data_IF_677161201186
#
_entry.id   IF_677161201186
#
_cell.length_a   1.000
_cell.length_b   1.000
_cell.length_c   1.000
_cell.angle_alpha   90.00
_cell.angle_beta   90.00
_cell.angle_gamma   90.00
#
_symmetry.space_group_name_H-M   'P 1'
#
loop_
_entity.id
_entity.type
_entity.pdbx_description
1 polymer ?
#
# COMPACT_ATOMS: atom_id res chain seq x y z
N UNK A 1 39.30 59.20 26.42
CA UNK A 1 37.88 58.83 26.78
C UNK A 1 37.31 59.26 25.63
N UNK A 2 35.97 58.80 25.31
CA UNK A 2 35.00 57.97 26.41
C UNK A 2 34.38 56.64 26.03
N UNK A 3 33.59 55.88 26.06
CA UNK A 3 33.41 54.96 27.20
C UNK A 3 33.04 53.66 27.00
N UNK A 4 33.01 52.44 27.42
CA UNK A 4 32.84 50.91 27.29
C UNK A 4 31.58 51.30 27.81
N UNK A 5 30.14 50.89 26.78
CA UNK A 5 28.96 50.23 26.67
C UNK A 5 28.96 48.42 26.98
N UNK A 6 28.95 48.07 28.09
CA UNK A 6 28.79 47.01 28.39
C UNK A 6 27.17 46.28 27.92
N UNK A 7 27.19 45.27 26.61
CA UNK A 7 25.32 44.97 26.28
C UNK A 7 24.95 43.92 27.32
N UNK A 8 23.77 44.45 28.52
CA UNK A 8 23.24 43.29 29.03
C UNK A 8 22.60 42.51 28.67
N UNK A 9 23.12 41.24 29.54
CA UNK A 9 22.74 39.98 29.01
C UNK A 9 21.28 39.54 28.72
N UNK A 10 20.63 39.00 28.08
CA UNK A 10 19.51 38.39 26.91
C UNK A 10 19.45 37.19 28.22
N UNK A 11 18.64 36.68 29.08
CA UNK A 11 18.99 35.42 30.05
C UNK A 11 18.42 34.53 28.98
N UNK A 12 18.75 33.52 29.40
CA UNK A 12 18.83 31.91 29.29
C UNK A 12 17.64 31.45 29.56
N UNK A 13 16.43 31.71 28.32
CA UNK A 13 15.35 30.79 28.54
C UNK A 13 15.36 29.51 28.48
N UNK A 14 14.92 28.89 29.50
CA UNK A 14 14.93 26.85 29.56
C UNK A 14 14.40 26.26 28.39
N UNK A 15 14.40 25.26 27.77
CA UNK A 15 13.63 24.36 26.97
C UNK A 15 12.40 23.95 27.41
N UNK A 16 11.10 24.30 26.87
CA UNK A 16 10.12 24.26 27.67
C UNK A 16 9.91 22.59 26.89
N UNK A 17 9.69 21.62 28.13
CA UNK A 17 9.47 20.05 28.07
C UNK A 17 8.16 19.97 27.38
N UNK A 18 8.04 19.67 25.99
CA UNK A 18 7.15 18.98 25.68
C UNK A 18 6.97 17.71 26.30
N UNK A 19 6.17 17.29 27.31
CA UNK A 19 5.78 16.25 27.77
C UNK A 19 4.43 16.24 27.24
N UNK A 20 4.19 15.69 26.00
CA UNK A 20 2.66 15.53 25.58
C UNK A 20 2.87 14.23 24.49
N UNK A 21 2.27 12.85 24.69
CA UNK A 21 2.46 11.74 23.16
C UNK A 21 1.87 12.29 21.95
N UNK A 22 1.91 12.27 21.03
CA UNK A 22 1.81 11.84 19.76
C UNK A 22 0.14 11.89 19.67
N UNK A 23 -0.14 10.42 20.31
CA UNK A 23 -2.04 10.36 20.71
C UNK A 23 -2.68 11.69 21.27
N UNK A 24 -2.17 12.60 22.08
CA UNK A 24 -2.70 13.59 22.72
C UNK A 24 -3.00 15.07 21.84
N UNK A 25 -1.68 15.33 20.98
CA UNK A 25 -1.53 16.02 20.31
C UNK A 25 -2.50 15.72 18.87
N UNK A 26 -3.13 14.54 18.27
CA UNK A 26 -4.11 14.69 17.82
C UNK A 26 -5.69 14.73 17.88
N UNK A 27 -5.33 14.28 19.23
CA UNK A 27 -6.76 14.26 20.01
C UNK A 27 -7.19 16.39 20.16
N UNK A 28 -6.35 17.21 20.50
CA UNK A 28 -6.04 18.40 20.50
C UNK A 28 -6.29 19.01 19.19
N UNK A 29 -5.63 18.29 18.37
CA UNK A 29 -6.02 19.05 16.48
C UNK A 29 -7.15 18.46 16.09
N UNK A 30 -8.37 17.78 16.36
CA UNK A 30 -9.31 16.30 16.36
C UNK A 30 -10.44 17.42 17.25
N UNK A 31 -10.02 17.58 18.01
CA UNK A 31 -10.95 18.44 19.10
C UNK A 31 -11.04 19.80 18.77
N UNK A 32 -10.20 20.78 18.26
CA UNK A 32 -9.74 21.94 17.56
C UNK A 32 -11.54 22.73 17.07
N UNK A 33 -11.72 23.94 17.75
CA UNK A 33 -13.05 24.15 17.42
C UNK A 33 -13.14 24.12 15.59
N UNK A 34 -12.12 24.10 14.58
CA UNK A 34 -11.94 24.59 13.19
C UNK A 34 -11.97 23.41 12.39
N UNK A 35 -11.59 22.22 13.06
CA UNK A 35 -11.83 20.83 12.35
C UNK A 35 -12.92 20.24 12.66
N UNK A 36 -14.38 20.90 13.46
CA UNK A 36 -15.47 20.44 13.97
C UNK A 36 -15.99 19.50 12.74
N UNK A 37 -16.09 20.46 11.39
CA UNK A 37 -16.43 20.06 10.36
C UNK A 37 -16.08 19.13 9.59
N UNK A 38 -14.94 19.13 9.22
CA UNK A 38 -14.22 17.61 8.64
C UNK A 38 -14.02 16.09 9.67
N UNK A 39 -13.99 16.51 11.09
CA UNK A 39 -13.97 15.59 11.94
C UNK A 39 -15.53 15.06 12.45
N UNK A 40 -16.49 16.18 12.61
CA UNK A 40 -17.89 15.46 12.47
C UNK A 40 -18.00 14.87 11.01
N UNK A 41 -17.75 15.47 9.96
CA UNK A 41 -17.92 14.18 8.62
C UNK A 41 -17.39 13.22 8.67
N UNK A 42 -16.00 13.12 9.11
CA UNK A 42 -15.47 11.27 9.53
C UNK A 42 -16.11 10.31 10.31
N UNK A 43 -16.37 11.49 11.40
CA UNK A 43 -17.20 10.58 12.68
C UNK A 43 -18.63 10.06 11.92
N UNK A 44 -19.36 10.82 11.08
CA UNK A 44 -20.37 9.92 10.89
C UNK A 44 -20.22 9.21 9.62
N UNK A 45 -19.43 9.57 8.93
CA UNK A 45 -18.60 8.33 7.83
C UNK A 45 -18.46 6.91 8.77
N UNK A 46 -17.77 6.76 9.68
CA UNK A 46 -17.32 5.61 10.52
C UNK A 46 -18.70 5.41 10.75
N UNK A 47 -18.97 6.29 12.04
CA UNK A 47 -20.57 5.57 12.05
C UNK A 47 -21.37 5.22 11.28
N UNK A 48 -21.75 5.93 9.98
CA UNK A 48 -22.49 5.30 9.04
C UNK A 48 -22.12 4.27 8.44
N UNK A 49 -20.78 4.02 8.71
CA UNK A 49 -20.54 1.93 7.85
C UNK A 49 -20.52 1.46 9.06
N UNK A 50 -20.18 1.69 10.48
CA UNK A 50 -20.43 0.82 11.27
C UNK A 50 -21.69 0.56 11.65
N UNK A 51 -22.84 1.51 11.27
CA UNK A 51 -24.49 0.96 11.40
C UNK A 51 -24.57 0.56 10.62
N UNK A 52 -24.47 0.33 8.76
CA UNK A 52 -24.91 0.03 7.97
C UNK A 52 -24.28 -1.82 7.67
N UNK A 53 -23.18 -1.95 8.63
CA UNK A 53 -22.74 -3.76 9.26
C UNK A 53 -22.90 -3.74 10.05
N UNK A 54 -23.70 -3.15 10.76
CA UNK A 54 -24.08 -4.11 11.94
C UNK A 54 -25.75 -4.71 11.76
N UNK A 55 -26.15 -5.78 12.70
CA UNK A 55 -27.46 -6.19 12.57
C UNK A 55 -28.80 -5.42 12.81
N UNK A 56 -28.55 -3.97 13.44
CA UNK A 56 -29.39 -2.78 13.18
C UNK A 56 -29.61 -2.62 11.28
N UNK A 57 -29.18 -2.74 10.73
CA UNK A 57 -29.21 -2.33 9.44
C UNK A 57 -30.41 -3.30 8.93
N UNK A 58 -30.70 -4.38 9.20
CA UNK A 58 -31.53 -5.63 8.64
C UNK A 58 -32.68 -5.11 9.26
N UNK A 59 -33.48 -4.26 9.90
CA UNK A 59 -34.68 -3.66 10.48
C UNK A 59 -34.69 -2.17 8.94
N UNK A 60 -34.13 -2.23 8.59
CA UNK A 60 -33.99 -0.83 7.37
C UNK A 60 -34.63 -1.72 6.16
N UNK A 61 -34.30 -3.09 5.93
CA UNK A 61 -34.57 -4.04 4.84
C UNK A 61 -36.46 -4.07 4.88
N UNK A 62 -37.02 -3.49 3.96
CA UNK A 62 -38.08 -4.31 3.16
C UNK A 62 -38.48 -5.70 3.32
N UNK A 63 -39.38 -6.09 3.87
CA UNK A 63 -40.02 -7.67 4.16
C UNK A 63 -39.63 -7.77 2.58
N UNK A 64 -39.12 -9.63 2.01
CA UNK A 64 -38.72 -9.62 0.49
C UNK A 64 -40.41 -10.57 0.32
N UNK A 65 -41.07 -10.08 -0.24
CA UNK A 65 -41.98 -10.37 -0.75
C UNK A 65 -41.67 -11.39 -2.18
N UNK A 66 -41.23 -12.80 -1.72
CA UNK A 66 -40.85 -13.71 -2.93
C UNK A 66 -42.14 -13.54 -4.31
N UNK A 67 -40.96 -12.80 -5.25
CA UNK A 67 -42.08 -13.15 -6.54
C UNK A 67 -41.50 -14.33 -7.34
N UNK A 68 -42.56 -15.01 -7.99
CA UNK A 68 -42.18 -16.34 -8.72
C UNK A 68 -41.58 -16.17 -10.18
N UNK A 69 -40.78 -16.78 -10.90
CA UNK A 69 -40.28 -16.80 -12.12
C UNK A 69 -40.62 -17.00 -13.56
N UNK A 70 -40.86 -16.23 -14.09
CA UNK A 70 -41.19 -16.27 -15.38
C UNK A 70 -40.78 -16.91 -16.58
N UNK A 71 -40.60 -18.08 -16.90
CA UNK A 71 -40.21 -18.34 -17.97
C UNK A 71 -41.17 -18.15 -18.84
N UNK A 72 -39.91 -17.60 -20.23
CA UNK A 72 -39.96 -17.78 -21.78
C UNK A 72 -38.70 -17.54 -22.63
N UNK A 73 -38.17 -17.95 -23.94
CA UNK A 73 -37.02 -17.62 -24.58
C UNK A 73 -37.77 -17.19 -25.52
N UNK A 74 -36.55 -16.55 -26.77
CA UNK A 74 -36.91 -16.53 -28.33
C UNK A 74 -36.74 -15.34 -28.68
N UNK A 75 -35.32 -14.75 -29.32
CA UNK A 75 -35.11 -14.67 -30.49
C UNK A 75 -34.26 -12.92 -31.22
N UNK A 76 -33.41 -13.83 -31.88
CA UNK A 76 -32.70 -12.58 -33.20
C UNK A 76 -31.82 -11.50 -32.43
N UNK A 77 -30.91 -11.33 -33.55
CA UNK A 77 -30.58 -10.80 -34.41
C UNK A 77 -29.38 -10.93 -35.53
N UNK A 78 -29.38 -10.74 -36.50
CA UNK A 78 -28.54 -11.35 -37.48
C UNK A 78 -27.50 -11.01 -38.42
N UNK A 79 -26.44 -11.54 -38.61
CA UNK A 79 -25.19 -11.14 -39.68
C UNK A 79 -24.96 -10.31 -39.87
N UNK A 80 -24.04 -9.50 -39.90
CA UNK A 80 -23.49 -8.45 -41.08
C UNK A 80 -21.54 -8.65 -41.18
N UNK A 81 -21.79 -9.34 -42.50
CA UNK A 81 -19.94 -9.46 -42.84
C UNK A 81 -19.53 -8.09 -43.09
N UNK A 82 -18.50 -7.72 -42.68
CA UNK A 82 -17.90 -6.87 -43.29
C UNK A 82 -16.22 -6.43 -43.20
N UNK A 83 -15.64 -7.16 -44.50
CA UNK A 83 -14.18 -6.95 -45.45
C UNK A 83 -13.08 -6.46 -43.69
N UNK A 84 -12.23 -7.21 -44.03
CA UNK A 84 -11.15 -7.49 -43.24
C UNK A 84 -10.03 -6.94 -44.20
N UNK A 85 -9.75 -5.86 -44.08
CA UNK A 85 -8.34 -4.77 -44.81
C UNK A 85 -6.87 -5.12 -43.90
N UNK A 86 -6.18 -5.33 -44.24
CA UNK A 86 -4.73 -5.49 -43.85
C UNK A 86 -4.42 -4.07 -43.54
N UNK A 87 -3.73 -4.04 -42.21
CA UNK A 87 -2.77 -3.04 -42.26
C UNK A 87 -2.01 -3.25 -41.13
N UNK A 88 -0.93 -4.13 -41.74
CA UNK A 88 0.31 -4.53 -41.44
C UNK A 88 1.24 -3.15 -41.23
N UNK A 89 2.47 -4.00 -40.13
CA UNK A 89 3.53 -2.76 -40.35
C UNK A 89 3.70 -1.06 -40.17
N UNK A 90 2.91 -0.82 -39.21
CA UNK A 90 3.26 0.81 -39.00
C UNK A 90 3.08 1.31 -37.41
N UNK A 91 2.51 0.11 -36.24
CA UNK A 91 2.10 0.73 -35.21
C UNK A 91 3.34 0.34 -33.90
N UNK A 92 4.36 0.04 -34.64
CA UNK A 92 5.33 -0.52 -33.36
C UNK A 92 6.65 0.76 -33.14
N UNK A 93 6.00 1.85 -33.83
CA UNK A 93 7.42 2.68 -33.50
C UNK A 93 6.87 4.26 -32.37
N UNK A 94 5.50 3.63 -32.16
CA UNK A 94 4.51 5.09 -31.51
C UNK A 94 4.23 4.35 -29.86
N UNK A 95 4.37 3.42 -29.70
CA UNK A 95 4.65 2.86 -28.21
C UNK A 95 5.40 3.20 -27.22
N UNK A 96 6.59 4.12 -27.56
CA UNK A 96 7.17 4.46 -26.63
C UNK A 96 6.76 5.35 -25.34
N UNK A 97 7.07 3.85 -24.20
CA UNK A 97 6.83 5.24 -22.99
C UNK A 97 5.81 5.89 -22.24
N UNK A 98 4.58 4.99 -22.17
CA UNK A 98 3.66 5.20 -21.16
C UNK A 98 3.70 4.06 -20.36
N UNK A 99 3.57 4.04 -19.30
CA UNK A 99 3.75 2.71 -18.35
C UNK A 99 3.25 2.26 -18.68
N UNK A 100 3.00 1.37 -18.91
CA UNK A 100 1.14 0.23 -19.49
C UNK A 100 1.06 -0.48 -18.08
N UNK A 101 -0.07 1.00 -17.95
CA UNK A 101 -0.88 0.61 -15.96
C UNK A 101 -1.81 -0.83 -17.06
N UNK A 102 -2.57 -1.26 -16.59
CA UNK A 102 -2.77 -2.57 -16.97
C UNK A 102 -4.74 -2.40 -16.12
N UNK A 103 -5.88 -2.77 -17.26
CA UNK A 103 -6.90 -2.77 -16.60
C UNK A 103 -7.11 -3.81 -15.18
N UNK A 104 -7.57 -3.24 -14.60
CA UNK A 104 -8.80 -4.34 -13.32
C UNK A 104 -9.28 -5.62 -14.09
N UNK A 105 -8.88 -6.03 -14.41
CA UNK A 105 -10.07 -7.40 -14.85
C UNK A 105 -10.47 -8.32 -13.69
N UNK A 106 -10.07 -7.87 -12.55
CA UNK A 106 -10.65 -8.56 -11.71
C UNK A 106 -12.34 -7.82 -11.19
N UNK A 107 -12.25 -7.09 -10.91
CA UNK A 107 -13.63 -6.12 -10.74
C UNK A 107 -14.78 -6.72 -11.20
N UNK A 108 -15.06 -6.99 -12.60
CA UNK A 108 -16.18 -7.54 -13.38
C UNK A 108 -16.92 -8.78 -12.65
N UNK A 109 -15.65 -9.85 -11.91
CA UNK A 109 -15.90 -10.86 -11.32
C UNK A 109 -16.03 -11.13 -9.95
N UNK A 110 -15.68 -9.81 -8.77
CA UNK A 110 -15.14 -9.69 -7.69
C UNK A 110 -16.36 -8.35 -7.35
N UNK A 111 -17.51 -8.44 -7.52
CA UNK A 111 -18.22 -7.16 -7.34
C UNK A 111 -18.27 -6.50 -6.03
N UNK A 112 -18.07 -7.50 -5.06
CA UNK A 112 -18.53 -7.40 -3.11
C UNK A 112 -16.82 -6.94 -2.53
N UNK A 113 -15.70 -7.32 -3.50
CA UNK A 113 -14.65 -7.17 -3.24
C UNK A 113 -13.70 -5.98 -3.36
N UNK A 114 -12.71 -5.86 -2.53
CA UNK A 114 -11.97 -4.57 -2.89
C UNK A 114 -10.85 -5.47 -4.48
N UNK A 115 -10.86 -4.61 -5.53
CA UNK A 115 -10.05 -4.91 -6.57
C UNK A 115 -9.35 -3.95 -7.11
N UNK A 116 -8.17 -3.91 -7.83
CA UNK A 116 -7.34 -2.97 -8.21
C UNK A 116 -6.33 -3.78 -9.36
N UNK A 117 -5.65 -2.53 -10.09
CA UNK A 117 -4.74 -3.33 -11.14
C UNK A 117 -3.36 -2.36 -10.20
N UNK A 118 -2.63 -2.89 -9.87
CA UNK A 118 -0.93 -2.28 -9.73
C UNK A 118 0.09 -2.41 -10.13
N UNK A 119 0.78 -1.72 -10.73
CA UNK A 119 1.90 -1.53 -11.22
C UNK A 119 3.28 -0.59 -10.58
N UNK A 120 3.88 -1.45 -10.43
CA UNK A 120 4.98 -1.31 -9.15
C UNK A 120 6.21 -2.14 -8.60
N UNK A 121 7.11 -1.75 -8.39
CA UNK A 121 8.42 -2.15 -7.81
C UNK A 121 7.91 -3.15 -6.75
N UNK A 122 8.29 -4.08 -6.43
CA UNK A 122 8.15 -5.13 -5.10
C UNK A 122 9.77 -5.15 -5.16
N UNK A 123 10.09 -4.80 -3.50
CA UNK A 123 11.39 -5.17 -2.96
C UNK A 123 11.39 -5.99 -1.84
N UNK A 124 12.76 -6.57 -2.16
CA UNK A 124 13.40 -7.13 -0.57
C UNK A 124 14.67 -6.77 -0.36
N UNK A 125 14.14 -5.53 0.74
CA UNK A 125 15.89 -5.58 1.53
C UNK A 125 16.11 -6.48 2.81
N UNK A 126 17.09 -6.85 2.90
CA UNK A 126 17.88 -7.41 3.78
C UNK A 126 18.27 -6.80 5.20
N UNK A 127 17.46 -6.97 6.51
CA UNK A 127 17.88 -6.06 7.55
C UNK A 127 18.36 -6.75 8.66
N UNK A 128 19.15 -6.68 9.54
CA UNK A 128 19.62 -7.80 10.58
C UNK A 128 18.55 -8.13 11.39
N UNK A 129 18.05 -9.53 11.70
CA UNK A 129 17.00 -9.90 12.40
C UNK A 129 16.40 -9.01 13.66
N UNK A 130 17.48 -8.90 14.30
CA UNK A 130 17.65 -7.91 15.94
C UNK A 130 16.69 -6.63 15.57
N UNK A 131 17.12 -5.68 14.38
CA UNK A 131 16.22 -4.17 13.73
C UNK A 131 14.99 -5.15 13.30
N UNK A 132 15.00 -6.06 12.69
CA UNK A 132 13.62 -6.65 12.20
C UNK A 132 12.59 -7.57 13.40
N UNK A 133 13.38 -7.45 14.40
CA UNK A 133 12.53 -8.01 15.84
C UNK A 133 11.83 -6.79 16.36
N UNK A 134 12.69 -5.45 16.11
CA UNK A 134 12.73 -4.34 16.81
C UNK A 134 11.36 -3.51 16.28
N UNK A 135 11.15 -4.18 15.09
CA UNK A 135 9.84 -3.48 13.79
C UNK A 135 8.53 -3.91 14.00
N UNK A 136 8.66 -5.24 15.25
CA UNK A 136 7.53 -6.28 15.31
C UNK A 136 7.31 -6.69 16.41
N UNK A 137 6.99 -5.29 17.35
CA UNK A 137 6.66 -5.40 18.78
C UNK A 137 5.75 -6.51 19.72
N UNK A 138 5.87 -7.39 20.30
CA UNK A 138 5.09 -8.22 20.64
C UNK A 138 4.48 -9.26 19.75
N UNK A 139 5.16 -9.55 19.02
CA UNK A 139 5.48 -11.08 18.00
C UNK A 139 7.02 -11.14 17.75
N UNK A 140 7.05 -12.77 17.73
CA UNK A 140 7.94 -13.51 17.67
C UNK A 140 8.28 -13.56 15.89
N UNK A 141 9.79 -13.45 15.74
CA UNK A 141 9.61 -13.64 13.99
C UNK A 141 9.96 -15.57 14.13
N UNK A 142 9.49 -15.58 12.59
CA UNK A 142 9.46 -17.07 12.00
C UNK A 142 10.90 -17.20 11.34
N UNK A 143 11.53 -18.29 10.98
CA UNK A 143 12.70 -18.53 10.33
C UNK A 143 12.40 -17.64 9.30
N UNK A 144 13.50 -17.67 8.33
CA UNK A 144 12.96 -17.19 6.88
C UNK A 144 13.37 -18.89 6.36
N UNK A 145 12.96 -19.44 5.40
CA UNK A 145 12.98 -20.59 4.75
C UNK A 145 14.31 -21.13 3.75
N UNK A 146 14.64 -21.93 4.06
CA UNK A 146 15.99 -21.92 3.40
C UNK A 146 15.36 -23.19 1.82
N UNK A 147 14.76 -22.66 1.43
CA UNK A 147 14.02 -22.93 -0.03
C UNK A 147 14.66 -22.07 -1.24
N UNK A 148 15.76 -22.94 -2.29
CA UNK A 148 16.35 -22.29 -2.88
C UNK A 148 15.35 -21.99 -4.16
N UNK A 149 14.46 -22.57 -4.13
CA UNK A 149 13.13 -21.81 -5.26
C UNK A 149 12.48 -20.16 -4.96
N UNK A 150 13.14 -20.47 -4.07
CA UNK A 150 13.16 -18.55 -2.91
C UNK A 150 14.19 -18.17 -2.89
N UNK A 151 15.00 -18.39 -2.86
CA UNK A 151 16.40 -18.21 -2.49
C UNK A 151 17.76 -19.05 -2.91
N UNK A 152 17.84 -18.58 -4.16
CA UNK A 152 18.59 -19.56 -4.92
C UNK A 152 20.14 -19.55 -4.26
N UNK A 153 20.41 -18.43 -3.47
CA UNK A 153 21.60 -18.79 -3.13
C UNK A 153 21.21 -18.89 -1.54
N UNK A 154 20.54 -19.12 -1.09
CA UNK A 154 20.22 -19.01 0.26
C UNK A 154 19.46 -17.86 1.25
N UNK A 155 18.82 -17.15 1.66
CA UNK A 155 18.69 -16.06 2.61
C UNK A 155 19.82 -15.98 3.56
N UNK A 156 20.05 -14.93 3.73
CA UNK A 156 21.24 -14.37 4.69
C UNK A 156 21.07 -14.55 5.74
N UNK A 157 22.44 -14.99 6.51
CA UNK A 157 22.24 -15.97 8.10
C UNK A 157 22.24 -14.54 9.08
N UNK A 158 21.40 -14.42 9.76
CA UNK A 158 21.23 -13.28 11.27
C UNK A 158 20.32 -12.09 10.39
N UNK A 159 19.88 -12.50 8.95
CA UNK A 159 19.02 -11.32 8.12
C UNK A 159 17.52 -11.74 8.20
N UNK A 160 16.71 -10.54 8.06
CA UNK A 160 15.16 -10.97 8.23
C UNK A 160 14.61 -9.89 6.92
N UNK A 161 13.66 -10.65 5.78
CA UNK A 161 13.76 -9.64 4.92
C UNK A 161 12.28 -8.47 5.62
N UNK A 162 12.51 -7.42 4.80
CA UNK A 162 11.79 -6.68 4.67
C UNK A 162 11.16 -6.20 3.79
N UNK A 163 9.56 -6.22 3.22
CA UNK A 163 9.02 -5.70 1.75
C UNK A 163 9.39 -4.43 1.75
N UNK A 164 9.12 -3.93 0.31
CA UNK A 164 9.36 -2.51 0.50
C UNK A 164 8.75 -2.44 -1.26
N UNK A 165 7.24 -1.80 -1.37
CA UNK A 165 6.69 -1.95 -2.31
C UNK A 165 6.28 -0.25 -2.68
N UNK A 166 6.17 0.14 -4.01
CA UNK A 166 6.26 1.18 -4.60
C UNK A 166 5.11 0.93 -5.84
N UNK A 167 4.25 2.00 -5.93
CA UNK A 167 3.78 2.45 -7.25
C UNK A 167 2.29 2.98 -7.61
N UNK A 168 2.02 2.58 -8.87
CA UNK A 168 0.53 3.09 -9.25
C UNK A 168 -0.44 2.17 -9.16
N UNK A 169 -1.96 1.95 -8.16
CA UNK A 169 -3.02 1.89 -8.08
C UNK A 169 -3.38 2.33 -8.96
N UNK A 170 -4.64 1.40 -9.98
CA UNK A 170 -5.28 2.09 -11.01
C UNK A 170 -7.05 1.06 -11.13
N UNK A 171 -8.13 1.63 -11.20
CA UNK A 171 -9.03 1.29 -11.62
C UNK A 171 -9.82 0.35 -9.88
N UNK A 172 -9.68 0.76 -8.93
CA UNK A 172 -9.22 0.80 -7.40
C UNK A 172 -11.20 0.33 -7.02
N UNK A 173 -11.69 -0.36 -6.92
CA UNK A 173 -13.10 -0.69 -6.66
C UNK A 173 -13.43 -1.30 -5.57
N UNK A 174 -14.18 -0.89 -4.90
CA UNK A 174 -14.99 -1.77 -3.50
C UNK A 174 -16.68 -1.72 -3.73
N UNK A 175 -16.80 -2.39 -3.91
CA UNK A 175 -18.54 -2.41 -3.63
C UNK A 175 -18.79 -3.28 -2.02
N UNK A 176 -19.37 -1.92 -1.74
CA UNK A 176 -19.64 -2.24 -0.38
C UNK A 176 -21.38 -1.91 -0.40
N UNK A 177 -21.77 -0.98 0.69
CA UNK A 177 -23.59 -0.68 0.39
C UNK A 177 -23.55 0.37 -0.95
N UNK A 178 -22.91 1.42 -1.31
CA UNK A 178 -22.73 1.86 -2.39
C UNK A 178 -21.28 1.32 -3.33
N UNK A 179 -21.60 1.80 -4.42
CA UNK A 179 -19.89 1.05 -5.15
C UNK A 179 -19.36 2.69 -4.81
N UNK A 180 -18.11 2.34 -4.55
CA UNK A 180 -16.69 2.89 -4.47
C UNK A 180 -16.11 2.91 -5.60
N UNK A 181 -15.60 3.56 -6.32
CA UNK A 181 -14.27 3.58 -7.20
C UNK A 181 -13.77 4.73 -7.05
N UNK A 182 -12.20 4.48 -6.85
CA UNK A 182 -10.91 5.37 -6.98
C UNK A 182 -10.44 5.17 -8.93
N UNK A 183 -10.23 6.34 -9.66
CA UNK A 183 -9.47 6.14 -10.78
C UNK A 183 -8.00 5.41 -10.55
N UNK A 184 -7.18 5.90 -9.96
CA UNK A 184 -6.15 5.96 -9.41
C UNK A 184 -5.61 6.16 -7.97
N UNK A 185 -4.84 5.84 -7.36
CA UNK A 185 -3.64 6.45 -6.49
C UNK A 185 -2.05 6.05 -6.67
N UNK A 186 -1.09 6.89 -6.12
CA UNK A 186 0.16 6.46 -5.79
C UNK A 186 0.02 5.66 -4.23
N UNK A 187 0.97 4.78 -4.68
CA UNK A 187 1.16 3.89 -3.27
C UNK A 187 2.48 3.35 -2.48
N UNK A 188 2.74 3.32 -1.22
CA UNK A 188 4.25 3.36 -1.38
C UNK A 188 4.01 2.52 0.22
N UNK A 189 4.59 1.26 0.18
CA UNK A 189 4.52 0.43 1.84
C UNK A 189 5.71 -0.21 2.25
N UNK A 190 5.58 -0.75 3.59
CA UNK A 190 7.02 -1.79 3.74
C UNK A 190 6.33 -2.32 4.91
N UNK A 191 6.30 -3.71 4.57
CA UNK A 191 6.04 -4.71 5.85
C UNK A 191 7.02 -5.60 6.20
N UNK A 192 7.26 -6.32 7.34
CA UNK A 192 7.79 -7.52 7.61
C UNK A 192 7.15 -8.74 7.57
N UNK A 193 7.45 -9.41 6.25
CA UNK A 193 6.92 -10.85 6.74
C UNK A 193 7.66 -12.13 6.89
N UNK A 194 7.07 -13.17 7.14
CA UNK A 194 7.49 -14.49 8.23
C UNK A 194 7.43 -13.71 10.15
N UNK A 195 6.17 -12.94 10.09
CA UNK A 195 5.76 -12.79 11.88
C UNK A 195 4.77 -14.09 11.97
N UNK A 196 5.00 -14.20 13.27
CA UNK A 196 4.08 -15.66 13.64
C UNK A 196 3.31 -14.82 15.06
N UNK A 197 2.21 -14.68 14.07
CA UNK A 197 0.43 -13.64 14.80
C UNK A 197 0.00 -14.99 15.65
N UNK A 198 0.02 -16.09 15.58
CA UNK A 198 -0.74 -17.26 16.02
C UNK A 198 0.06 -17.89 17.06
N UNK A 199 1.43 -18.01 17.23
CA UNK A 199 2.31 -18.52 18.37
C UNK A 199 3.01 -19.87 18.21
N UNK A 200 2.20 -20.36 16.97
CA UNK A 200 2.56 -21.80 16.68
C UNK A 200 3.90 -21.84 15.46
N UNK A 201 4.63 -21.01 15.13
CA UNK A 201 5.93 -21.44 15.11
C UNK A 201 6.10 -21.82 13.59
N UNK A 202 4.89 -21.72 12.67
CA UNK A 202 4.73 -22.11 11.59
C UNK A 202 4.13 -21.29 10.32
N UNK A 203 2.85 -20.44 10.81
CA UNK A 203 2.26 -19.69 9.87
C UNK A 203 2.54 -18.12 9.65
N UNK A 204 3.11 -17.94 8.54
CA UNK A 204 3.73 -16.60 7.89
C UNK A 204 2.67 -15.63 7.91
N UNK A 205 3.06 -14.54 8.57
CA UNK A 205 2.03 -13.23 8.24
C UNK A 205 2.96 -12.07 7.97
N UNK A 206 2.46 -10.57 7.68
CA UNK A 206 2.99 -10.23 7.33
C UNK A 206 2.89 -8.56 8.58
N UNK A 207 3.30 -8.26 9.22
CA UNK A 207 3.39 -6.67 10.02
C UNK A 207 3.65 -6.01 9.29
N UNK A 208 2.43 -4.80 8.65
CA UNK A 208 2.63 -3.30 8.09
C UNK A 208 3.01 -2.80 8.69
N UNK A 209 4.23 -2.11 8.73
CA UNK A 209 4.81 -0.94 9.32
C UNK A 209 4.50 0.43 8.98
N UNK A 210 4.24 0.44 7.42
CA UNK A 210 3.29 2.20 7.15
C UNK A 210 2.77 1.70 5.94
N UNK A 211 1.54 2.48 5.48
CA UNK A 211 1.44 2.88 3.89
C UNK A 211 1.45 4.58 4.02
N UNK A 212 1.75 4.92 2.55
CA UNK A 212 1.69 5.96 2.31
C UNK A 212 0.64 6.08 0.87
N UNK A 213 0.09 7.01 1.16
CA UNK A 213 -1.12 7.07 0.12
C UNK A 213 -0.70 8.28 -0.62
N UNK A 214 -0.92 8.31 -1.84
CA UNK A 214 -0.82 9.47 -2.69
C UNK A 214 -1.96 9.80 -3.64
N UNK A 215 -2.38 11.26 -4.34
CA UNK A 215 -3.46 11.24 -5.29
C UNK A 215 -2.29 11.63 -6.17
N UNK A 216 -3.34 11.40 -7.83
CA UNK A 216 -2.48 11.74 -9.00
C UNK A 216 -2.33 13.33 -9.49
N UNK A 217 -1.68 13.86 -10.04
CA UNK A 217 -1.63 14.86 -10.31
C UNK A 217 -1.86 16.07 -9.40
N UNK A 218 -1.10 16.29 -8.23
CA UNK A 218 -1.00 17.27 -7.63
C UNK A 218 -1.93 16.84 -6.83
N UNK A 219 -3.01 16.19 -6.90
CA UNK A 219 -4.58 15.91 -6.05
C UNK A 219 -4.50 15.22 -4.86
N UNK A 220 -3.47 15.42 -4.00
CA UNK A 220 -3.04 14.66 -2.46
C UNK A 220 -4.39 14.90 -1.56
N UNK A 221 -5.46 15.35 -1.64
CA UNK A 221 -6.52 15.23 -1.05
C UNK A 221 -7.15 14.08 -1.18
N UNK A 222 -7.28 13.28 -2.63
CA UNK A 222 -7.54 12.13 -2.39
C UNK A 222 -7.14 10.99 -1.97
N UNK A 223 -5.94 11.02 -1.05
CA UNK A 223 -4.82 10.26 -0.21
C UNK A 223 -5.96 9.85 1.03
N UNK A 224 -6.66 11.45 1.50
CA UNK A 224 -7.09 11.52 2.97
C UNK A 224 -8.20 10.63 3.53
N UNK A 225 -8.95 10.98 2.60
CA UNK A 225 -10.36 9.17 2.91
C UNK A 225 -9.64 7.99 2.83
N UNK A 226 -9.01 7.45 1.76
CA UNK A 226 -8.15 6.08 2.07
C UNK A 226 -7.34 5.96 2.87
N UNK A 227 -6.32 6.93 3.20
CA UNK A 227 -5.30 6.93 4.27
C UNK A 227 -5.95 6.93 5.96
N UNK A 228 -7.56 7.24 6.11
CA UNK A 228 -7.91 7.21 7.18
C UNK A 228 -8.59 5.77 7.81
N UNK A 229 -9.24 5.64 6.21
CA UNK A 229 -9.97 4.60 6.25
C UNK A 229 -9.00 3.39 6.56
N UNK A 230 -7.97 3.11 5.74
CA UNK A 230 -6.53 2.31 5.70
C UNK A 230 -6.55 1.67 7.52
N UNK A 231 -6.38 3.13 8.17
CA UNK A 231 -5.90 3.25 9.71
C UNK A 231 -7.14 2.60 10.37
N UNK A 232 -8.42 3.05 10.09
CA UNK A 232 -9.18 2.67 10.78
C UNK A 232 -9.55 0.91 10.86
N UNK A 233 -8.97 0.68 9.69
CA UNK A 233 -9.24 -0.86 9.23
C UNK A 233 -7.85 -1.66 9.73
N UNK A 234 -7.02 -0.89 10.95
CA UNK A 234 -6.34 -1.39 10.74
C UNK A 234 -4.72 -1.76 9.99
N UNK A 235 -4.89 -0.85 9.28
CA UNK A 235 -3.20 -0.67 8.28
C UNK A 235 -3.14 0.70 8.72
N UNK A 236 -1.78 1.00 9.41
CA UNK A 236 -1.05 2.19 9.36
C UNK A 236 -1.30 3.21 8.18
N UNK A 237 -1.79 3.97 7.63
CA UNK A 237 -1.76 4.83 6.29
C UNK A 237 -1.60 6.20 6.67
N UNK A 238 -1.05 6.62 5.94
CA UNK A 238 -0.85 8.22 5.91
C UNK A 238 -0.63 8.91 4.48
N UNK A 239 -1.32 10.14 4.69
CA UNK A 239 -0.87 11.05 3.42
C UNK A 239 0.22 11.31 3.06
N UNK A 240 0.55 10.97 1.63
CA UNK A 240 2.37 11.46 0.49
C UNK A 240 1.97 12.03 -0.50
N UNK A 241 3.10 12.81 -0.45
CA UNK A 241 3.22 13.17 -2.62
C UNK A 241 4.00 12.38 -2.56
N UNK A 242 4.26 12.12 -4.28
CA UNK A 242 5.59 11.07 -4.52
C UNK A 242 5.72 12.10 -5.86
N UNK A 243 6.64 11.39 -6.24
CA UNK A 243 7.99 12.00 -7.83
C UNK A 243 8.11 10.13 -8.28
N UNK A 244 7.32 10.38 -9.40
CA UNK A 244 6.62 11.17 -9.76
C UNK A 244 5.37 10.76 -9.70
N UNK A 245 4.29 11.91 -10.14
CA UNK A 245 3.15 12.15 -9.11
C UNK A 245 2.17 11.60 -10.18
N UNK A 246 1.96 10.89 -10.98
CA UNK A 246 1.61 10.06 -12.30
C UNK A 246 1.49 9.00 -13.05
N UNK A 247 3.00 8.48 -12.06
CA UNK A 247 3.07 6.96 -12.87
C UNK A 247 3.65 6.58 -11.87
N UNK A 248 3.80 4.99 -11.58
CA UNK A 248 4.62 4.51 -10.80
C UNK A 248 6.10 4.77 -10.09
N UNK A 249 6.94 4.85 -10.92
CA UNK A 249 8.02 5.29 -11.16
C UNK A 249 8.52 6.46 -12.25
N UNK A 250 9.75 7.18 -12.46
CA UNK A 250 10.41 7.87 -13.27
C UNK A 250 11.28 6.71 -14.18
N UNK A 251 11.03 7.15 -15.51
CA UNK A 251 12.50 6.38 -16.25
C UNK A 251 13.53 6.94 -17.01
N UNK A 252 14.27 6.57 -16.88
CA UNK A 252 16.01 6.62 -17.30
C UNK A 252 16.23 6.40 -18.57
N UNK A 253 16.87 7.07 -19.69
CA UNK A 253 17.36 6.32 -20.48
C UNK A 253 18.52 5.42 -20.35
N UNK A 254 19.29 5.36 -19.48
CA UNK A 254 19.90 4.51 -18.97
C UNK A 254 19.38 3.11 -18.43
N UNK A 255 18.04 2.89 -18.58
CA UNK A 255 17.42 1.82 -17.45
C UNK A 255 17.58 1.77 -16.18
N UNK A 256 17.45 2.68 -15.90
CA UNK A 256 17.37 3.03 -14.41
C UNK A 256 15.87 3.80 -14.56
N UNK A 257 15.38 3.45 -12.47
CA UNK A 257 13.99 4.26 -12.59
C UNK A 257 14.33 4.60 -11.36
N UNK A 258 13.45 5.91 -10.58
CA UNK A 258 13.37 5.94 -9.64
C UNK A 258 11.74 6.79 -9.00
N UNK A 259 11.42 6.76 -7.78
CA UNK A 259 10.31 6.94 -6.98
C UNK A 259 10.58 7.64 -5.46
N UNK A 260 10.11 8.77 -5.11
CA UNK A 260 10.40 9.69 -4.17
C UNK A 260 9.37 9.68 -3.63
N UNK A 261 9.00 9.74 -2.17
CA UNK A 261 8.01 9.53 -1.17
C UNK A 261 8.02 10.50 -0.68
N UNK A 262 6.85 11.78 -0.15
CA UNK A 262 7.39 12.57 1.02
C UNK A 262 5.81 11.91 1.66
N UNK A 263 6.57 12.36 3.09
CA UNK A 263 5.01 12.16 4.06
C UNK A 263 4.57 13.89 3.83
N UNK A 264 2.90 13.85 3.73
CA UNK A 264 2.45 14.87 4.22
C UNK A 264 2.17 15.00 5.70
N UNK A 265 2.40 15.64 6.44
CA UNK A 265 2.21 16.21 7.31
C UNK A 265 0.70 17.12 7.87
N UNK A 266 0.38 17.87 9.11
CA UNK A 266 -0.84 18.29 9.44
C UNK A 266 -1.32 19.27 8.19
N UNK A 267 -2.28 19.25 7.80
CA UNK A 267 -2.62 20.54 6.97
C UNK A 267 -3.50 21.52 7.85
N UNK A 268 -2.64 22.71 8.02
CA UNK A 268 -3.08 23.92 8.20
C UNK A 268 -4.06 24.54 7.61
N UNK A 269 -4.88 25.40 7.51
CA UNK A 269 -5.78 25.88 6.51
C UNK A 269 -5.18 27.64 6.52
N UNK A 270 -4.21 27.81 6.98
CA UNK A 270 -3.60 29.36 6.85
C UNK A 270 -2.28 29.05 5.90
N UNK A 271 -1.44 27.39 5.35
CA UNK A 271 -0.26 27.57 5.25
C UNK A 271 -0.28 26.72 4.36
N UNK A 272 -1.47 25.90 4.49
CA UNK A 272 -1.64 24.54 3.34
C UNK A 272 -0.92 23.30 3.73
N UNK A 273 -0.58 22.19 3.37
CA UNK A 273 -0.13 21.13 3.81
C UNK A 273 1.32 20.78 4.03
N UNK A 274 1.92 20.58 5.35
CA UNK A 274 3.32 20.67 5.68
C UNK A 274 4.04 19.37 5.19
N UNK A 275 5.05 19.47 4.70
CA UNK A 275 5.60 18.19 4.35
C UNK A 275 6.86 17.98 5.53
N UNK A 276 6.55 16.73 5.70
CA UNK A 276 7.27 16.50 7.02
C UNK A 276 8.67 16.00 7.20
N UNK A 277 8.92 15.07 5.98
CA UNK A 277 10.26 15.00 5.79
C UNK A 277 9.86 13.62 4.17
N UNK A 278 11.28 12.86 3.78
CA UNK A 278 10.80 12.23 3.21
C UNK A 278 11.21 10.38 3.66
N UNK A 279 10.12 10.05 3.10
CA UNK A 279 9.44 8.38 3.58
C UNK A 279 10.33 7.50 2.86
N UNK A 280 10.08 7.71 1.99
CA UNK A 280 11.42 6.15 0.65
C UNK A 280 11.98 7.11 -0.67
N UNK A 281 13.32 6.84 -0.68
CA UNK A 281 13.67 7.21 -1.82
C UNK A 281 14.41 5.91 -2.30
N UNK A 282 13.50 5.59 -3.37
CA UNK A 282 14.03 4.57 -3.93
C UNK A 282 14.34 4.31 -6.05
N UNK A 283 15.11 3.31 -6.29
CA UNK A 283 16.35 4.12 -7.44
C UNK A 283 16.57 2.67 -7.68
N UNK A 284 16.07 1.81 -8.56
CA UNK A 284 15.63 0.82 -9.50
C UNK A 284 16.86 0.56 -10.56
N UNK A 285 17.55 -0.26 -11.14
CA UNK A 285 18.04 -0.68 -12.32
C UNK A 285 17.71 -2.15 -12.81
N UNK A 286 17.66 -2.25 -14.60
CA UNK A 286 17.10 -3.56 -14.93
C UNK A 286 18.39 -4.45 -14.64
N UNK A 287 19.38 -4.10 -14.43
CA UNK A 287 20.42 -4.92 -13.76
C UNK A 287 20.07 -6.22 -12.53
N UNK A 288 19.64 -7.00 -12.80
CA UNK A 288 18.65 -8.11 -11.64
C UNK A 288 20.07 -8.36 -10.94
N UNK A 289 19.54 -8.44 -9.93
CA UNK A 289 20.68 -9.17 -8.56
C UNK A 289 19.95 -10.94 -8.65
N UNK A 290 20.75 -11.82 -8.17
CA UNK A 290 20.47 -13.52 -8.32
C UNK A 290 19.78 -13.72 -7.18
N UNK A 291 20.12 -12.90 -6.05
CA UNK A 291 19.52 -12.90 -4.64
C UNK A 291 17.87 -13.70 -4.47
N UNK A 292 17.03 -13.76 -5.56
CA UNK A 292 15.68 -13.69 -5.33
C UNK A 292 15.06 -14.12 -6.94
N UNK A 293 14.10 -15.48 -6.43
CA UNK A 293 13.44 -15.84 -7.81
C UNK A 293 12.11 -14.79 -7.75
N UNK A 294 10.99 -14.56 -8.98
CA UNK A 294 9.64 -14.03 -8.92
C UNK A 294 9.04 -15.25 -8.02
N UNK A 295 9.16 -16.04 -7.90
CA UNK A 295 8.27 -16.83 -7.02
C UNK A 295 8.70 -16.47 -5.26
N UNK A 296 10.04 -15.93 -4.93
CA UNK A 296 9.70 -15.23 -3.61
C UNK A 296 9.39 -14.08 -3.19
N UNK A 297 8.66 -13.08 -4.53
CA UNK A 297 8.09 -12.20 -4.39
C UNK A 297 6.63 -12.49 -4.34
N UNK A 298 5.93 -13.42 -5.26
CA UNK A 298 4.67 -13.49 -4.92
C UNK A 298 4.65 -14.48 -3.91
N UNK A 299 5.44 -15.25 -3.69
CA UNK A 299 5.12 -15.79 -1.71
C UNK A 299 4.97 -14.68 -0.77
N UNK A 300 6.09 -14.25 -0.76
CA UNK A 300 6.11 -13.12 0.00
C UNK A 300 5.13 -12.00 0.00
N UNK A 301 4.49 -11.58 -1.08
CA UNK A 301 3.57 -10.52 -0.92
C UNK A 301 1.99 -11.24 -0.66
N UNK A 302 2.03 -11.92 -1.11
CA UNK A 302 0.98 -12.90 -0.46
C UNK A 302 0.57 -13.46 0.82
N UNK A 303 1.62 -13.40 1.62
CA UNK A 303 1.09 -13.27 3.53
C UNK A 303 0.02 -13.30 4.17
N UNK A 304 -0.46 -13.45 4.70
CA UNK A 304 -1.65 -12.46 5.32
C UNK A 304 -1.36 -11.28 5.85
N UNK A 305 -1.88 -10.05 6.24
CA UNK A 305 -1.53 -9.19 6.40
C UNK A 305 -1.86 -8.64 8.27
N UNK A 306 -1.41 -8.65 9.27
CA UNK A 306 -2.08 -8.48 10.87
C UNK A 306 -2.10 -7.45 10.89
N UNK A 307 -3.51 -7.12 11.28
CA UNK A 307 -4.29 -5.99 11.18
C UNK A 307 -3.47 -5.25 12.79
N UNK A 308 -3.70 -4.06 12.92
CA UNK A 308 -3.39 -3.44 14.37
C UNK A 308 -4.70 -2.34 14.53
N UNK A 309 -4.81 -1.64 15.82
CA UNK A 309 -5.32 -0.98 16.57
C UNK A 309 -6.78 -1.54 16.86
N UNK A 310 -7.94 -0.92 16.45
CA UNK A 310 -9.14 -1.61 16.96
C UNK A 310 -9.58 -3.18 16.48
N UNK A 311 -9.14 -3.51 15.53
CA UNK A 311 -9.21 -4.67 14.96
C UNK A 311 -7.61 -5.19 14.76
N UNK A 312 -7.42 -5.36 15.78
CA UNK A 312 -5.71 -6.26 16.27
C UNK A 312 -5.81 -7.49 16.02
N UNK A 313 -7.28 -7.79 16.62
CA UNK A 313 -7.79 -9.69 16.60
C UNK A 313 -7.63 -10.31 15.35
N UNK A 314 -7.70 -9.14 13.58
CA UNK A 314 -7.81 -10.12 12.93
C UNK A 314 -7.06 -9.42 11.58
N UNK A 315 -7.16 -10.70 10.67
CA UNK A 315 -6.00 -10.62 9.80
C UNK A 315 -7.10 -9.82 8.55
N UNK A 316 -6.18 -9.59 7.36
CA UNK A 316 -6.54 -9.05 6.04
C UNK A 316 -6.01 -10.08 4.87
N UNK A 317 -6.27 -10.71 3.85
CA UNK A 317 -5.82 -11.21 2.70
C UNK A 317 -5.82 -10.26 1.92
N UNK A 318 -4.74 -9.81 1.00
CA UNK A 318 -4.55 -9.18 -0.12
C UNK A 318 -3.94 -10.41 -0.91
N UNK A 319 -4.58 -10.65 -2.08
CA UNK A 319 -3.73 -11.67 -3.38
C UNK A 319 -3.68 -11.26 -4.34
N UNK A 320 -2.55 -11.30 -4.71
CA UNK A 320 -1.82 -10.19 -5.66
C UNK A 320 -1.28 -11.37 -6.70
N UNK A 321 -1.93 -11.11 -7.84
CA UNK A 321 -1.87 -11.80 -9.05
C UNK A 321 -0.82 -11.35 -10.49
N UNK A 322 0.52 -11.56 -10.37
CA UNK A 322 1.07 -11.36 -11.14
C UNK A 322 1.27 -12.09 -12.89
N UNK A 323 -0.18 -12.75 -12.92
CA UNK A 323 -0.10 -13.37 -14.05
C UNK A 323 -0.14 -12.47 -15.64
N UNK A 324 -0.72 -11.17 -15.34
CA UNK A 324 -0.77 -10.27 -16.46
C UNK A 324 0.61 -9.76 -17.46
N UNK A 325 0.82 -10.64 -18.08
CA UNK A 325 2.09 -10.34 -18.95
C UNK A 325 1.95 -9.24 -20.04
N UNK A 326 0.93 -9.44 -20.26
CA UNK A 326 -0.02 -8.84 -22.12
C UNK A 326 0.43 -6.86 -21.63
N UNK A 327 0.10 -6.71 -20.25
CA UNK A 327 0.61 -4.99 -20.32
C UNK A 327 2.04 -4.49 -19.18
N UNK A 328 3.23 -5.85 -18.74
CA UNK A 328 4.04 -5.56 -18.50
C UNK A 328 4.61 -6.78 -18.29
N UNK A 329 5.55 -7.05 -19.24
CA UNK A 329 6.34 -8.90 -18.63
C UNK A 329 7.16 -8.41 -17.16
N UNK A 330 6.78 -9.03 -16.57
CA UNK A 330 7.61 -9.13 -15.06
C UNK A 330 9.33 -8.95 -14.90
N UNK A 331 9.88 -8.45 -14.33
CA UNK A 331 10.92 -8.12 -14.81
C UNK A 331 12.07 -8.39 -13.18
N UNK A 332 12.97 -8.97 -13.29
CA UNK A 332 13.36 -8.86 -11.98
C UNK A 332 14.83 -7.51 -11.85
N UNK A 333 14.91 -6.77 -11.26
CA UNK A 333 15.71 -5.69 -10.84
C UNK A 333 16.78 -5.35 -9.87
N UNK A 334 17.67 -4.81 -9.77
CA UNK A 334 18.11 -4.64 -8.29
C UNK A 334 17.66 -2.89 -7.69
N UNK A 335 17.94 -2.92 -6.68
CA UNK A 335 16.96 -1.49 -6.07
C UNK A 335 18.12 -0.74 -5.07
N UNK A 336 18.41 -0.22 -4.98
CA UNK A 336 18.47 1.01 -3.45
C UNK A 336 17.50 1.40 -2.65
N UNK A 337 16.58 1.24 -1.76
CA UNK A 337 16.24 2.07 -0.60
C UNK A 337 16.73 2.77 0.23
N UNK A 338 16.43 4.17 0.45
CA UNK A 338 16.70 4.62 1.48
C UNK A 338 15.89 5.41 2.32
N UNK A 339 15.62 5.12 3.04
CA UNK A 339 14.24 5.53 4.28
C UNK A 339 15.41 6.98 4.94
N UNK A 340 13.63 7.68 4.68
CA UNK A 340 13.80 9.29 4.75
C UNK A 340 13.46 9.72 6.71
N UNK A 341 14.16 10.66 6.86
CA UNK A 341 13.40 10.86 7.84
C UNK A 341 12.49 10.88 8.33
N UNK A 342 11.27 10.94 7.90
CA UNK A 342 9.59 10.51 7.98
C UNK A 342 9.46 9.32 8.98
N UNK A 343 10.48 8.42 8.53
CA UNK A 343 10.14 7.10 8.95
C UNK A 343 10.05 7.05 10.46
N UNK A 344 9.52 6.21 11.53
CA UNK A 344 9.43 6.33 12.77
C UNK A 344 9.70 4.73 12.94
N UNK A 345 10.85 4.56 12.66
CA UNK A 345 11.23 2.90 13.15
C UNK A 345 12.52 3.20 13.25
N UNK A 346 13.07 2.07 13.21
CA UNK A 346 14.95 1.87 13.36
C UNK A 346 15.44 1.68 11.61
N UNK A 347 14.87 1.87 11.20
CA UNK A 347 15.08 2.09 9.32
C UNK A 347 15.15 3.62 9.17
N UNK A 348 15.08 4.21 10.11
CA UNK A 348 15.30 5.83 9.76
C UNK A 348 16.59 6.04 9.67
N UNK A 349 16.79 6.91 8.19
CA UNK A 349 18.14 7.85 7.65
C UNK A 349 19.16 6.60 7.11
N UNK A 350 18.43 5.12 6.69
CA UNK A 350 19.51 3.61 6.38
C UNK A 350 19.02 3.72 4.91
N UNK A 351 20.07 2.92 4.95
CA UNK A 351 20.69 2.63 3.14
C UNK A 351 20.69 1.63 2.64
N UNK A 352 19.86 0.98 2.22
CA UNK A 352 20.34 -0.58 1.77
C UNK A 352 20.48 -0.31 -0.04
N UNK A 353 21.42 -1.36 -0.25
CA UNK A 353 22.01 -1.12 -1.91
C UNK A 353 22.32 -2.43 -2.00
N UNK A 354 22.05 -2.69 -3.76
CA UNK A 354 22.21 -3.43 -4.32
C UNK A 354 20.95 -4.64 -3.77
N UNK A 355 19.59 -4.80 -3.44
CA UNK A 355 18.35 -5.40 -3.09
C UNK A 355 18.35 -5.59 -3.90
N UNK A 356 17.41 -6.96 -4.06
CA UNK A 356 16.49 -7.50 -5.26
C UNK A 356 14.99 -6.66 -5.32
N UNK A 357 14.64 -6.57 -6.53
CA UNK A 357 13.58 -6.10 -6.66
C UNK A 357 12.85 -6.67 -7.88
N UNK A 358 11.32 -6.78 -7.74
CA UNK A 358 10.33 -7.16 -9.23
C UNK A 358 9.35 -6.32 -9.61
N UNK A 359 9.88 -5.54 -10.62
CA UNK A 359 9.37 -4.89 -10.99
C UNK A 359 7.84 -5.40 -12.27
N UNK A 360 6.71 -5.38 -11.64
CA UNK A 360 5.94 -5.91 -12.26
C UNK A 360 4.11 -5.13 -12.05
N UNK A 361 3.42 -5.77 -13.09
CA UNK A 361 1.87 -5.09 -12.70
C UNK A 361 1.18 -6.64 -12.38
N UNK A 362 -0.14 -6.53 -11.22
CA UNK A 362 -0.22 -7.22 -9.99
C UNK A 362 -1.98 -7.15 -10.59
N UNK A 363 -2.40 -8.21 -10.40
CA UNK A 363 -3.83 -7.69 -10.24
C UNK A 363 -4.26 -8.08 -8.61
N UNK A 364 -4.96 -6.82 -7.43
CA UNK A 364 -5.24 -7.55 -6.59
C UNK A 364 -6.60 -7.45 -6.07
N UNK A 365 -7.00 -8.66 -5.22
CA UNK A 365 -8.15 -9.14 -4.77
C UNK A 365 -7.95 -8.56 -3.48
N UNK A 366 -8.61 -7.68 -2.50
CA UNK A 366 -8.61 -7.52 -1.23
C UNK A 366 -9.90 -7.61 -0.47
N UNK A 367 -9.55 -9.01 0.66
CA UNK A 367 -10.19 -9.80 1.53
C UNK A 367 -11.18 -8.64 2.31
N UNK A 368 -12.22 -9.01 2.85
CA UNK A 368 -12.75 -8.59 4.34
C UNK A 368 -11.90 -8.59 5.46
N UNK A 369 -11.24 -8.09 6.68
CA UNK A 369 -10.85 -8.66 7.39
C UNK A 369 -11.82 -9.91 8.12
N UNK A 370 -10.77 -11.42 8.44
CA UNK A 370 -11.12 -12.15 8.78
C UNK A 370 -10.73 -12.87 10.51
N UNK A 371 -10.70 -13.64 11.00
CA UNK A 371 -9.95 -14.49 11.52
C UNK A 371 -8.37 -14.91 11.25
N UNK A 372 -6.89 -14.40 11.79
CA UNK A 372 -5.89 -14.96 11.76
C UNK A 372 -5.98 -16.51 10.91
N UNK A 373 -6.24 -17.24 12.11
CA UNK A 373 -6.64 -18.60 11.34
C UNK A 373 -7.34 -19.20 9.94
N UNK A 374 -8.45 -18.41 9.55
CA UNK A 374 -9.12 -18.16 8.50
C UNK A 374 -7.99 -17.57 7.23
N UNK A 375 -7.75 -16.68 7.30
CA UNK A 375 -6.29 -15.98 6.65
C UNK A 375 -5.51 -16.60 6.15
N UNK A 376 -4.86 -17.93 6.89
CA UNK A 376 -4.29 -18.83 6.21
C UNK A 376 -4.71 -20.09 5.70
N UNK A 377 -5.86 -20.36 6.63
CA UNK A 377 -6.91 -21.56 5.60
C UNK A 377 -6.86 -20.81 4.37
N UNK A 378 -7.71 -19.70 4.22
CA UNK A 378 -8.24 -19.21 2.91
C UNK A 378 -7.38 -18.55 1.94
N UNK A 379 -6.09 -18.59 2.03
CA UNK A 379 -4.84 -17.55 1.43
C UNK A 379 -5.00 -18.71 -0.01
N UNK A 380 -4.73 -18.14 -0.87
CA UNK A 380 -5.34 -18.51 -2.53
C UNK A 380 -3.62 -18.83 -2.89
N UNK A 381 -3.32 -20.16 -2.90
CA UNK A 381 -1.69 -20.82 -3.58
C UNK A 381 -1.09 -20.67 -4.48
N UNK A 382 -2.35 -20.27 -5.89
CA UNK A 382 -2.50 -19.66 -7.17
C UNK A 382 -1.80 -18.25 -7.20
N UNK A 383 -2.03 -17.18 -6.13
CA UNK A 383 -1.41 -16.65 -5.94
C UNK A 383 0.17 -16.00 -5.21
N UNK A 384 0.33 -17.58 -4.93
CA UNK A 384 1.83 -17.49 -4.28
C UNK A 384 2.73 -18.47 -5.35
N UNK A 385 2.27 -18.95 -6.10
CA UNK A 385 3.08 -20.32 -7.24
C UNK A 385 3.10 -19.08 -8.18
#
# INVERSE_FOLDING_TARGET
>A
MPPKGAIRGTGVGRPAQQKGGYARQIIDEVTSQENRSVVTAVTFFAAGVAFLHSSWSEILLPPVIARKPSTDPLNSFATAKGTIMLVTAAFTALLGLAAAQAPNTLARYNPNMRTASYNATFGIISVPKSVAQDLVPGYDLLPVPQDESLFPNGFPEDQHPVLVTNGLQNDIRITAVLPLQIKALLSAQYSVPYVDRLGNGKDAFQYQLNNYIGGIDGQNTMSLVPALVGSATGTPAVPATFDPNDQAYNSFPTGQYSSLVKQIGVFNFLSGPSIQGEAFDIYSSNEPTDMYTPKAFRALNNQPLILQGLVAALCLRNNYYFNNTQFMEPLLRSENVTFGSAVKSPLKNQVYQNQGAYAAVAQILGHNPESCSDAIANNDPAASQ
#
